data_IF_215140411830
#
_entry.id   IF_215140411830
#
_cell.length_a   1.000
_cell.length_b   1.000
_cell.length_c   1.000
_cell.angle_alpha   90.00
_cell.angle_beta   90.00
_cell.angle_gamma   90.00
#
_symmetry.space_group_name_H-M   'P 1'
#
loop_
_entity.id
_entity.type
_entity.pdbx_description
1 polymer ?
#
# COMPACT_ATOMS: atom_id res chain seq x y z
N UNK A 1 -15.89 2.18 0.49
CA UNK A 1 -15.06 0.91 0.64
C UNK A 1 -15.49 0.42 2.06
N UNK A 2 -15.30 -0.71 2.63
CA UNK A 2 -14.42 -0.88 4.20
C UNK A 2 -13.94 -1.49 4.51
N UNK A 3 -13.09 -1.49 5.51
CA UNK A 3 -12.08 -2.08 5.69
C UNK A 3 -12.64 -3.65 5.81
N UNK A 4 -11.82 -4.68 5.46
CA UNK A 4 -12.33 -6.35 5.33
C UNK A 4 -11.18 -6.99 6.50
N UNK A 5 -10.79 -6.15 7.83
CA UNK A 5 -9.70 -6.60 8.15
C UNK A 5 -8.42 -7.44 7.62
N UNK A 6 -8.19 -8.03 8.27
CA UNK A 6 -6.90 -8.99 8.10
C UNK A 6 -7.17 -10.66 7.25
N UNK A 7 -6.14 -10.42 6.00
CA UNK A 7 -6.41 -11.63 5.25
C UNK A 7 -5.43 -12.47 5.06
N UNK A 8 -5.14 -13.49 5.01
CA UNK A 8 -3.99 -14.32 4.48
C UNK A 8 -3.68 -13.78 3.18
N UNK A 9 -2.57 -13.38 3.23
CA UNK A 9 -1.94 -13.09 1.47
C UNK A 9 -1.09 -13.51 1.07
N UNK A 10 -0.46 -14.36 0.47
CA UNK A 10 0.65 -15.04 0.31
C UNK A 10 1.93 -15.49 1.05
N UNK A 11 1.31 -16.03 2.41
CA UNK A 11 2.07 -16.57 3.72
C UNK A 11 2.32 -15.26 4.24
N UNK A 12 1.67 -14.82 4.44
CA UNK A 12 1.66 -13.34 5.55
C UNK A 12 0.35 -12.56 5.27
N UNK A 13 -0.08 -11.82 6.38
CA UNK A 13 -0.93 -11.01 6.86
C UNK A 13 -1.03 -9.57 5.87
N UNK A 14 -2.25 -9.33 5.34
CA UNK A 14 -2.64 -8.18 4.71
C UNK A 14 -4.11 -7.24 5.56
N UNK A 15 -3.81 -6.41 5.80
CA UNK A 15 -4.77 -5.46 6.17
C UNK A 15 -5.38 -4.54 5.61
N UNK A 16 -6.82 -4.34 6.25
CA UNK A 16 -7.92 -2.88 6.16
C UNK A 16 -8.35 -2.95 4.39
N UNK A 17 -7.97 -0.96 4.44
CA UNK A 17 -8.54 -0.72 2.94
C UNK A 17 -8.40 -1.45 1.93
N UNK A 18 -6.58 -1.23 2.05
CA UNK A 18 -5.32 -1.48 1.35
C UNK A 18 -4.60 -2.66 1.32
N UNK A 19 -5.40 -3.83 2.31
CA UNK A 19 -4.34 -4.89 2.28
C UNK A 19 -2.89 -4.45 2.72
N UNK A 20 -2.64 -3.34 3.73
CA UNK A 20 -1.26 -3.32 3.88
C UNK A 20 -0.34 -4.33 5.04
N UNK A 21 0.79 -5.09 4.04
CA UNK A 21 1.23 -5.99 5.60
C UNK A 21 2.45 -5.02 5.76
N UNK A 22 2.58 -5.56 7.17
CA UNK A 22 2.92 -5.46 8.51
C UNK A 22 4.88 -4.72 7.78
N UNK A 23 5.76 -4.52 7.14
CA UNK A 23 6.84 -4.48 6.19
C UNK A 23 6.44 -2.90 5.51
N UNK A 24 5.41 -2.92 4.98
CA UNK A 24 4.50 -1.89 4.35
C UNK A 24 4.43 -0.60 5.08
N UNK A 25 3.92 -1.36 6.31
CA UNK A 25 3.64 0.22 7.21
C UNK A 25 4.57 0.71 8.01
N UNK A 26 5.84 -0.48 8.24
CA UNK A 26 6.92 0.18 8.87
C UNK A 26 7.76 0.92 7.73
N UNK A 27 7.59 1.06 6.53
CA UNK A 27 8.55 1.60 5.24
C UNK A 27 7.99 3.24 5.02
N UNK A 28 6.15 2.63 6.08
CA UNK A 28 5.61 4.04 5.51
C UNK A 28 5.85 4.95 6.39
N UNK A 29 6.74 5.06 7.27
CA UNK A 29 7.32 5.84 8.69
C UNK A 29 5.94 5.47 9.85
N UNK A 30 5.14 4.04 9.93
CA UNK A 30 4.55 3.87 10.75
C UNK A 30 3.88 4.76 11.27
N UNK A 31 2.95 4.94 10.47
CA UNK A 31 1.79 6.21 10.68
C UNK A 31 0.88 6.40 11.60
N UNK A 32 0.84 7.50 12.31
CA UNK A 32 -0.32 6.97 13.61
C UNK A 32 0.06 6.25 14.48
N UNK A 33 1.18 5.24 14.62
CA UNK A 33 1.67 4.35 15.94
C UNK A 33 1.50 5.48 17.07
N UNK A 34 0.59 5.07 17.83
CA UNK A 34 0.96 5.83 19.54
C UNK A 34 1.94 5.21 20.20
N UNK A 35 2.60 6.20 21.44
CA UNK A 35 3.80 6.03 22.06
C UNK A 35 3.04 4.65 23.39
N UNK A 36 4.09 3.75 23.14
CA UNK A 36 3.77 2.43 23.88
C UNK A 36 2.64 1.37 23.16
N UNK A 37 2.65 1.60 21.89
CA UNK A 37 1.48 0.83 21.38
C UNK A 37 2.57 0.07 20.76
N UNK A 38 2.27 -1.60 20.24
CA UNK A 38 2.94 -2.27 19.82
C UNK A 38 2.63 -2.20 17.94
N UNK A 39 3.86 -2.47 17.25
CA UNK A 39 3.76 -1.99 15.96
C UNK A 39 2.58 -2.97 15.06
N UNK A 40 2.23 -4.29 15.64
CA UNK A 40 1.17 -5.12 15.06
C UNK A 40 0.38 -4.60 15.37
N UNK A 41 -0.01 -4.09 16.62
CA UNK A 41 -1.56 -2.95 16.66
C UNK A 41 -1.36 -2.15 15.87
N UNK A 42 -0.67 -1.12 15.87
CA UNK A 42 -0.48 0.15 15.04
C UNK A 42 -1.34 -0.05 13.58
N UNK A 43 -0.28 -0.69 13.25
CA UNK A 43 -0.18 -1.42 11.86
C UNK A 43 -1.52 -1.85 11.79
N UNK A 44 -2.55 -3.06 12.22
CA UNK A 44 -4.10 -3.37 11.92
C UNK A 44 -5.18 -2.33 12.18
N UNK A 45 -4.62 -1.21 13.27
CA UNK A 45 -5.42 0.27 13.39
C UNK A 45 -5.68 0.79 12.98
N UNK A 46 -4.26 0.90 12.15
CA UNK A 46 -3.83 2.18 10.96
C UNK A 46 -4.12 1.63 9.79
N UNK A 47 -4.45 0.72 9.07
CA UNK A 47 -4.72 -0.38 8.05
C UNK A 47 -6.34 -0.03 8.09
N UNK A 48 -7.31 -0.40 9.06
CA UNK A 48 -8.36 -0.57 8.99
C UNK A 48 -9.40 1.43 9.12
N UNK A 49 -8.18 2.23 9.22
CA UNK A 49 -8.80 3.28 9.14
C UNK A 49 -8.36 4.33 8.00
N UNK A 50 -8.89 4.61 7.09
CA UNK A 50 -9.12 4.76 5.80
C UNK A 50 -8.36 6.17 5.58
N UNK A 51 -8.05 7.13 6.86
CA UNK A 51 -7.43 8.50 6.79
C UNK A 51 -5.50 7.91 6.63
N UNK A 52 -5.37 7.20 7.64
CA UNK A 52 -4.38 6.56 8.28
C UNK A 52 -3.35 5.68 7.03
N UNK A 53 -4.81 4.38 6.22
CA UNK A 53 -3.94 3.91 5.44
C UNK A 53 -3.64 4.34 4.15
N UNK A 54 -4.83 5.58 3.84
CA UNK A 54 -4.27 6.03 2.52
C UNK A 54 -2.74 7.33 2.92
N UNK A 55 -2.60 7.68 4.00
CA UNK A 55 -1.46 8.06 3.96
C UNK A 55 -0.25 7.41 4.54
N UNK A 56 -0.43 6.40 4.88
CA UNK A 56 0.35 5.35 4.58
C UNK A 56 0.72 5.04 3.30
N UNK A 57 -0.28 4.55 2.17
CA UNK A 57 0.49 4.52 0.90
C UNK A 57 1.22 5.66 0.32
N UNK A 58 0.21 6.78 0.44
CA UNK A 58 1.39 7.76 -0.05
C UNK A 58 2.37 8.58 0.32
N UNK A 59 2.74 7.94 2.00
CA UNK A 59 4.39 8.10 2.44
C UNK A 59 5.11 6.92 1.49
N UNK A 60 4.61 5.72 1.22
CA UNK A 60 5.16 4.55 0.60
C UNK A 60 5.52 5.03 -0.71
N UNK A 61 5.04 5.25 -1.27
CA UNK A 61 4.70 5.70 -2.79
C UNK A 61 5.57 7.09 -2.99
N UNK A 62 5.58 7.70 -2.17
CA UNK A 62 6.90 8.71 -2.04
C UNK A 62 8.37 8.24 -1.96
N UNK A 63 8.35 7.43 -0.92
CA UNK A 63 9.32 6.91 -0.33
C UNK A 63 10.51 6.00 -1.85
N UNK A 64 9.20 5.47 -2.47
CA UNK A 64 9.94 4.89 -3.50
C UNK A 64 9.52 5.09 -5.01
N UNK A 65 8.97 5.88 -5.10
CA UNK A 65 9.15 6.65 -6.62
C UNK A 65 9.97 7.11 -7.43
N UNK A 66 10.89 7.09 -6.43
CA UNK A 66 12.45 7.59 -7.21
C UNK A 66 12.81 6.85 -8.74
N UNK A 67 12.10 4.90 -8.22
CA UNK A 67 12.48 4.33 -9.78
C UNK A 67 11.20 4.09 -10.67
N UNK A 68 10.03 5.38 -10.46
CA UNK A 68 9.28 5.02 -10.99
C UNK A 68 8.84 6.28 -11.67
N UNK A 69 9.48 6.95 -12.46
CA UNK A 69 9.21 8.87 -13.03
C UNK A 69 8.41 8.66 -14.49
N UNK A 70 8.58 7.82 -14.60
CA UNK A 70 8.27 7.03 -16.51
C UNK A 70 6.65 7.22 -16.73
N UNK A 71 6.28 6.98 -14.87
CA UNK A 71 4.42 6.12 -15.16
C UNK A 71 3.64 7.58 -14.55
N UNK A 72 2.50 7.00 -14.49
CA UNK A 72 1.65 8.10 -14.23
C UNK A 72 1.32 8.23 -12.87
N UNK A 73 0.99 9.34 -11.89
CA UNK A 73 0.62 8.83 -10.61
C UNK A 73 -0.12 7.98 -9.55
N UNK A 74 -1.22 7.72 -10.87
CA UNK A 74 -2.16 6.47 -11.02
C UNK A 74 -1.43 5.16 -10.57
N UNK A 75 -0.58 4.62 -12.02
CA UNK A 75 0.07 3.56 -12.53
C UNK A 75 1.46 3.51 -11.22
N UNK A 76 1.82 4.63 -11.00
CA UNK A 76 3.10 4.11 -10.26
C UNK A 76 2.42 3.88 -9.07
N UNK A 77 1.79 4.34 -7.94
CA UNK A 77 1.20 3.85 -7.10
C UNK A 77 0.26 2.67 -6.76
N UNK A 78 -0.32 1.98 -8.10
CA UNK A 78 -0.79 0.89 -8.35
C UNK A 78 0.60 -0.19 -7.97
N UNK A 79 1.58 0.14 -9.04
CA UNK A 79 2.65 -0.94 -9.55
C UNK A 79 3.39 -0.97 -8.02
N UNK A 80 3.43 0.03 -7.31
CA UNK A 80 4.51 0.00 -6.26
C UNK A 80 3.76 -0.70 -5.17
N UNK A 81 1.93 -0.02 -4.92
CA UNK A 81 1.28 -0.58 -4.05
C UNK A 81 1.05 -2.42 -3.90
N UNK A 82 1.46 -2.92 -5.27
CA UNK A 82 1.20 -4.25 -5.19
C UNK A 82 2.85 -4.64 -5.23
N UNK A 83 3.70 -4.50 -5.76
CA UNK A 83 5.24 -4.83 -6.07
C UNK A 83 6.05 -4.61 -5.09
N UNK A 84 5.40 -3.84 -4.23
CA UNK A 84 6.68 -3.03 -3.08
C UNK A 84 7.58 -2.06 -3.78
N UNK A 85 9.15 -2.30 -3.27
CA UNK A 85 9.76 -0.93 -3.83
C UNK A 85 10.12 -0.83 -5.32
N UNK A 86 10.48 -2.21 -5.77
CA UNK A 86 10.92 -2.21 -6.82
C UNK A 86 9.40 -2.35 -7.81
N UNK A 87 8.00 -2.44 -7.79
CA UNK A 87 7.23 -2.68 -8.55
C UNK A 87 6.72 -2.00 -9.68
N UNK A 88 7.48 -1.05 -9.64
CA UNK A 88 7.43 -0.50 -11.63
C UNK A 88 7.88 -1.17 -12.49
N UNK A 89 9.16 -2.07 -12.23
CA UNK A 89 10.16 -2.67 -12.48
C UNK A 89 9.91 -4.06 -12.79
N UNK A 90 8.74 -4.70 -12.28
CA UNK A 90 8.56 -5.93 -12.21
C UNK A 90 6.98 -6.13 -13.04
N UNK A 91 7.31 -7.03 -14.39
CA UNK A 91 5.88 -7.38 -15.12
C UNK A 91 4.46 -7.78 -14.34
N UNK A 92 4.90 -8.57 -13.06
CA UNK A 92 3.87 -8.94 -12.53
C UNK A 92 3.19 -7.94 -12.26
N UNK A 93 3.11 -6.63 -11.73
CA UNK A 93 2.49 -5.98 -11.36
C UNK A 93 1.38 -5.23 -12.31
N UNK A 94 1.76 -5.57 -13.73
CA UNK A 94 0.75 -4.80 -14.88
C UNK A 94 -0.13 -5.45 -14.83
N UNK A 95 -0.93 -6.19 -14.28
CA UNK A 95 -2.40 -6.88 -13.87
C UNK A 95 -2.82 -6.14 -13.35
N UNK A 96 -2.67 -6.08 -12.04
CA UNK A 96 -3.17 -5.32 -10.70
C UNK A 96 -3.21 -3.66 -11.85
N UNK A 97 -2.19 -3.19 -12.05
CA UNK A 97 -2.46 -1.81 -12.92
C UNK A 97 -3.67 -1.82 -13.81
N UNK A 98 -3.93 -2.60 -15.02
CA UNK A 98 -5.09 -2.99 -16.00
C UNK A 98 -6.16 -3.12 -15.12
N UNK A 99 -6.51 -3.99 -13.86
CA UNK A 99 -7.83 -4.01 -12.92
C UNK A 99 -8.10 -2.41 -12.22
N UNK A 100 -7.40 -1.61 -11.72
CA UNK A 100 -7.01 -0.77 -11.23
C UNK A 100 -7.55 0.73 -11.97
N UNK A 101 -6.78 0.69 -13.72
CA UNK A 101 -6.97 1.62 -14.50
C UNK A 101 -8.88 1.61 -14.82
N UNK A 102 -9.28 0.32 -15.05
CA UNK A 102 -10.30 -0.20 -15.10
C UNK A 102 -11.33 0.27 -14.34
N UNK A 103 -10.87 0.16 -12.78
CA UNK A 103 -11.87 0.70 -12.14
C UNK A 103 -12.23 2.22 -11.56
N UNK A 104 -11.25 3.26 -11.96
CA UNK A 104 -10.67 4.40 -11.74
C UNK A 104 -10.92 5.21 -13.05
N UNK A 105 -10.59 4.98 -14.08
CA UNK A 105 -10.76 5.06 -15.41
C UNK A 105 -9.69 6.32 -15.31
N UNK A 106 -8.70 6.17 -14.71
CA UNK A 106 -7.73 6.78 -14.84
C UNK A 106 -6.74 6.71 -15.38
N UNK A 107 -5.36 7.43 -16.38
CA UNK A 107 -4.35 7.72 -16.38
C UNK A 107 -3.28 7.77 -16.53
#
# INVERSE_FOLDING_TARGET
>A
MQPIGCRMDVGSLSCGYFQIKLPYYEDCGKVGMRSGESIDTAWKRCSDDYSCASTCVENYVKRYSGGCHQYSGCERTARLHNGGPNGCNVGGTLGYWNVVKACCGCS
#
